data_IF_596117186970
#
_entry.id   IF_596117186970
#
_cell.length_a   1.000
_cell.length_b   1.000
_cell.length_c   1.000
_cell.angle_alpha   90.00
_cell.angle_beta   90.00
_cell.angle_gamma   90.00
#
_symmetry.space_group_name_H-M   'P 1'
#
loop_
_entity.id
_entity.type
_entity.pdbx_description
1 polymer ?
#
# COMPACT_ATOMS: atom_id res chain seq x y z
N UNK A 1 -44.88 55.32 -39.25
CA UNK A 1 -43.54 55.01 -39.15
C UNK A 1 -43.33 53.61 -39.51
N UNK A 2 -42.13 53.39 -40.14
CA UNK A 2 -42.10 51.74 -40.58
C UNK A 2 -41.08 51.85 -39.36
N UNK A 3 -41.63 50.01 -39.18
CA UNK A 3 -40.59 49.14 -38.55
C UNK A 3 -40.81 48.24 -38.90
N UNK A 4 -39.74 47.16 -39.74
CA UNK A 4 -39.34 45.81 -40.29
C UNK A 4 -39.80 44.98 -39.29
N UNK A 5 -40.26 43.69 -39.59
CA UNK A 5 -40.14 42.57 -38.67
C UNK A 5 -38.67 41.77 -39.07
N UNK A 6 -37.24 41.74 -38.18
CA UNK A 6 -36.23 40.61 -38.48
C UNK A 6 -36.63 39.44 -37.78
N UNK A 7 -36.59 38.51 -38.77
CA UNK A 7 -36.68 36.85 -38.71
C UNK A 7 -35.15 36.76 -38.70
N UNK A 8 -34.30 36.29 -37.38
CA UNK A 8 -33.16 36.16 -37.28
C UNK A 8 -33.12 34.54 -37.91
N UNK A 9 -32.43 34.42 -39.00
CA UNK A 9 -31.98 32.58 -39.68
C UNK A 9 -31.35 32.32 -38.75
N UNK A 10 -30.99 31.50 -38.50
CA UNK A 10 -29.98 30.80 -37.87
C UNK A 10 -29.37 30.07 -38.73
N UNK A 11 -27.71 30.07 -39.75
CA UNK A 11 -27.46 29.63 -40.40
C UNK A 11 -26.08 28.57 -39.41
N UNK A 12 -26.64 27.36 -39.61
CA UNK A 12 -25.74 25.92 -39.25
C UNK A 12 -24.33 25.71 -40.03
N UNK A 13 -23.18 26.39 -40.20
CA UNK A 13 -22.29 25.85 -41.14
C UNK A 13 -21.84 24.92 -40.72
N UNK A 14 -21.85 23.62 -41.02
CA UNK A 14 -21.01 22.32 -41.60
C UNK A 14 -19.83 22.17 -42.05
N UNK A 15 -18.62 22.76 -41.26
CA UNK A 15 -17.38 22.84 -41.64
C UNK A 15 -17.40 21.23 -41.64
N UNK A 16 -16.88 20.96 -43.14
CA UNK A 16 -16.44 19.44 -43.37
C UNK A 16 -15.03 19.28 -43.73
N UNK A 17 -13.71 19.35 -42.29
CA UNK A 17 -12.18 19.50 -42.96
C UNK A 17 -11.79 18.14 -43.46
N UNK A 18 -11.57 19.04 -44.68
CA UNK A 18 -10.73 17.79 -45.84
C UNK A 18 -9.39 18.25 -45.08
N UNK A 19 -9.01 16.88 -44.53
CA UNK A 19 -7.57 16.80 -44.51
C UNK A 19 -6.89 15.76 -45.24
N UNK A 20 -6.20 16.83 -46.27
CA UNK A 20 -5.42 16.26 -47.64
C UNK A 20 -4.41 15.42 -46.70
N UNK A 21 -3.90 14.16 -46.39
CA UNK A 21 -2.79 13.93 -46.39
C UNK A 21 -1.81 14.08 -47.06
N UNK A 22 -0.33 14.30 -46.63
CA UNK A 22 0.10 14.26 -47.84
C UNK A 22 1.32 13.62 -47.26
N UNK A 23 1.42 12.24 -48.41
CA UNK A 23 2.45 10.92 -47.86
C UNK A 23 3.66 11.34 -48.03
N UNK A 24 4.58 11.68 -46.69
CA UNK A 24 5.68 11.69 -47.23
C UNK A 24 6.25 10.51 -46.70
N UNK A 25 7.08 9.76 -47.51
CA UNK A 25 7.36 8.05 -47.08
C UNK A 25 9.05 8.54 -46.47
N UNK A 26 8.65 8.96 -45.13
CA UNK A 26 9.47 8.77 -43.93
C UNK A 26 9.24 7.39 -43.48
N UNK A 27 10.26 5.96 -43.51
CA UNK A 27 10.00 4.64 -43.29
C UNK A 27 9.64 5.18 -41.80
N UNK A 28 8.86 5.07 -41.50
CA UNK A 28 8.04 5.09 -40.13
C UNK A 28 8.17 4.02 -39.27
N UNK A 29 9.43 3.23 -39.15
CA UNK A 29 9.37 1.94 -38.03
C UNK A 29 8.11 2.14 -37.19
N UNK A 30 6.95 2.25 -37.32
CA UNK A 30 6.34 1.97 -36.41
C UNK A 30 6.23 1.29 -35.44
N UNK A 31 6.49 1.23 -34.05
CA UNK A 31 7.16 0.56 -33.02
C UNK A 31 6.09 -0.71 -32.85
N UNK A 32 6.81 -1.80 -33.69
CA UNK A 32 6.48 -3.28 -33.22
C UNK A 32 5.79 -2.72 -31.68
N UNK A 33 4.25 -3.61 -31.67
CA UNK A 33 3.91 -3.64 -30.19
C UNK A 33 4.70 -5.11 -30.19
N UNK A 34 5.28 -4.23 -28.24
CA UNK A 34 5.93 -5.51 -27.81
C UNK A 34 5.46 -6.76 -27.27
N UNK A 35 4.19 -6.84 -27.04
CA UNK A 35 2.88 -7.49 -26.65
C UNK A 35 2.27 -7.71 -25.33
N UNK A 36 1.50 -8.60 -25.43
CA UNK A 36 0.89 -8.32 -24.01
C UNK A 36 0.98 -9.97 -23.64
N UNK A 37 0.81 -10.36 -22.44
CA UNK A 37 1.10 -11.81 -21.44
C UNK A 37 -0.03 -11.30 -20.25
N UNK A 38 -0.30 -12.98 -20.05
CA UNK A 38 -0.94 -12.38 -18.65
C UNK A 38 -0.57 -13.50 -17.02
N UNK A 39 1.07 -14.13 -17.67
CA UNK A 39 1.55 -14.64 -16.95
C UNK A 39 3.01 -14.62 -16.66
N UNK A 40 3.89 -13.97 -17.77
CA UNK A 40 5.08 -13.62 -18.07
C UNK A 40 5.00 -12.42 -17.73
N UNK A 41 5.88 -12.01 -16.97
CA UNK A 41 6.86 -10.14 -17.62
C UNK A 41 8.11 -9.94 -18.13
N UNK A 42 8.25 -9.78 -19.27
CA UNK A 42 9.24 -10.05 -19.64
C UNK A 42 9.90 -8.31 -19.69
N UNK A 43 11.30 -8.68 -18.60
CA UNK A 43 12.19 -7.21 -18.74
C UNK A 43 13.35 -6.62 -19.75
N UNK A 44 12.59 -6.02 -20.30
CA UNK A 44 13.52 -5.18 -21.73
C UNK A 44 14.70 -4.76 -20.90
N UNK A 45 15.64 -4.94 -21.93
CA UNK A 45 16.80 -4.06 -21.99
C UNK A 45 16.69 -2.28 -22.25
N UNK A 46 16.57 -1.27 -21.45
CA UNK A 46 16.50 0.10 -21.66
C UNK A 46 17.69 0.75 -22.68
N UNK A 47 17.19 1.77 -23.20
CA UNK A 47 18.69 2.37 -23.27
C UNK A 47 19.12 3.38 -22.63
N UNK A 48 18.15 4.39 -21.74
CA UNK A 48 18.10 4.87 -20.99
C UNK A 48 17.26 4.39 -19.62
N UNK A 49 17.66 5.45 -18.76
CA UNK A 49 16.80 4.97 -17.74
C UNK A 49 15.76 5.97 -17.76
N UNK A 50 14.02 5.21 -17.04
CA UNK A 50 12.93 5.91 -17.01
C UNK A 50 13.04 7.07 -15.87
N UNK A 51 12.11 8.24 -16.13
CA UNK A 51 12.45 9.47 -14.73
C UNK A 51 11.14 8.22 -14.21
N UNK A 52 11.78 9.38 -13.11
CA UNK A 52 10.67 8.70 -11.76
C UNK A 52 10.11 9.69 -11.10
N UNK A 53 8.88 10.06 -12.35
CA UNK A 53 8.47 10.92 -11.66
C UNK A 53 6.83 10.89 -11.61
N UNK A 54 6.00 10.06 -12.36
CA UNK A 54 4.79 9.25 -12.20
C UNK A 54 4.12 9.57 -13.62
N UNK A 55 5.15 9.73 -14.55
CA UNK A 55 4.82 10.25 -15.57
C UNK A 55 5.26 9.31 -16.54
N UNK A 56 4.54 8.35 -17.61
CA UNK A 56 4.62 7.56 -17.93
C UNK A 56 5.03 7.84 -19.58
N UNK A 57 6.71 7.77 -18.99
CA UNK A 57 7.77 7.74 -20.72
C UNK A 57 7.70 6.67 -21.40
N UNK A 58 7.87 7.42 -22.68
CA UNK A 58 7.68 6.69 -23.58
C UNK A 58 8.46 5.20 -24.26
N UNK A 59 9.43 5.11 -23.20
CA UNK A 59 10.41 4.31 -23.59
C UNK A 59 9.53 2.86 -22.93
N UNK A 60 8.49 3.11 -21.55
CA UNK A 60 8.21 1.80 -21.60
C UNK A 60 6.87 1.28 -22.26
N UNK A 61 6.50 2.15 -23.60
CA UNK A 61 5.64 1.56 -24.66
C UNK A 61 6.54 0.44 -25.42
N UNK A 62 8.34 0.45 -25.36
CA UNK A 62 8.81 -0.29 -26.07
C UNK A 62 9.08 -2.08 -25.09
N UNK A 63 8.68 -2.03 -24.13
CA UNK A 63 8.76 -2.85 -23.22
C UNK A 63 7.58 -3.91 -23.00
N UNK A 64 7.16 -5.36 -22.81
CA UNK A 64 6.22 -6.18 -23.02
C UNK A 64 4.96 -5.66 -22.12
N UNK A 65 3.53 -5.71 -22.10
CA UNK A 65 2.58 -5.57 -20.92
C UNK A 65 2.31 -6.51 -20.12
N UNK A 66 2.79 -6.86 -18.56
CA UNK A 66 1.48 -7.71 -18.34
C UNK A 66 0.35 -6.94 -18.07
N UNK A 67 -0.79 -7.68 -18.42
CA UNK A 67 -2.11 -7.58 -18.31
C UNK A 67 -2.97 -8.72 -17.95
N UNK A 68 -3.43 -8.12 -16.37
CA UNK A 68 -4.29 -9.42 -15.55
C UNK A 68 -4.76 -9.23 -14.52
N UNK A 69 -5.79 -9.75 -14.10
CA UNK A 69 -6.45 -9.61 -12.81
C UNK A 69 -5.78 -10.23 -11.45
N UNK A 70 -6.03 -9.41 -10.08
CA UNK A 70 -5.71 -10.06 -8.84
C UNK A 70 -6.89 -10.26 -8.31
N UNK A 71 -7.20 -11.33 -7.49
CA UNK A 71 -8.69 -11.99 -6.95
C UNK A 71 -8.66 -11.57 -5.16
N UNK A 72 -8.90 -11.04 -4.45
CA UNK A 72 -9.15 -11.15 -3.11
C UNK A 72 -9.35 -12.94 -2.66
N UNK A 73 -9.07 -14.06 -2.14
CA UNK A 73 -9.31 -15.23 -1.91
C UNK A 73 -10.00 -15.31 -1.31
N UNK A 74 -11.45 -15.98 -0.87
CA UNK A 74 -12.94 -16.51 -0.28
C UNK A 74 -12.09 -17.55 0.65
N UNK A 75 -12.68 -17.63 2.16
CA UNK A 75 -13.06 -19.26 2.48
C UNK A 75 -11.38 -19.64 2.99
N UNK A 76 -11.05 -19.09 3.79
CA UNK A 76 -9.81 -19.20 4.10
C UNK A 76 -9.97 -19.52 5.85
N UNK A 77 -11.22 -19.64 6.15
CA UNK A 77 -11.40 -20.13 7.28
C UNK A 77 -11.74 -19.05 8.31
N UNK A 78 -12.54 -18.79 10.01
CA UNK A 78 -12.64 -18.23 10.38
C UNK A 78 -11.36 -17.64 10.95
N UNK A 79 -11.70 -15.98 11.76
CA UNK A 79 -10.65 -15.76 13.03
C UNK A 79 -10.39 -16.00 13.73
N UNK A 80 -11.07 -17.21 14.60
CA UNK A 80 -11.06 -17.44 15.78
C UNK A 80 -10.63 -16.97 16.90
N UNK A 81 -11.23 -15.10 16.86
CA UNK A 81 -10.46 -14.40 17.79
C UNK A 81 -11.32 -12.62 17.32
N UNK A 82 -11.61 -12.24 17.84
CA UNK A 82 -11.52 -10.36 17.93
C UNK A 82 -10.26 -9.83 17.51
N UNK A 83 -10.25 -9.84 15.86
CA UNK A 83 -9.26 -9.02 15.69
C UNK A 83 -9.05 -7.43 16.20
N UNK A 84 -10.15 -6.58 15.86
CA UNK A 84 -10.32 -5.49 16.69
C UNK A 84 -11.28 -5.93 17.81
N UNK A 85 -11.78 -4.48 18.74
CA UNK A 85 -12.76 -4.97 19.89
C UNK A 85 -13.76 -5.81 19.87
N UNK A 86 -13.50 -6.12 20.82
CA UNK A 86 -14.61 -7.28 21.87
C UNK A 86 -16.00 -7.00 21.06
N UNK A 87 -16.32 -5.83 21.17
CA UNK A 87 -17.58 -5.32 21.49
C UNK A 87 -18.24 -4.95 19.89
N UNK A 88 -16.96 -5.56 18.81
CA UNK A 88 -17.43 -5.29 17.16
C UNK A 88 -17.21 -6.43 16.50
N UNK A 89 -17.68 -7.47 17.56
CA UNK A 89 -18.19 -9.19 17.10
C UNK A 89 -17.86 -9.89 15.94
N UNK A 90 -16.89 -9.79 15.76
CA UNK A 90 -16.31 -10.59 14.30
C UNK A 90 -15.26 -11.58 14.57
N UNK A 91 -15.55 -13.04 15.46
CA UNK A 91 -14.05 -13.97 15.45
C UNK A 91 -15.04 -14.96 14.41
N UNK A 92 -16.33 -15.29 14.50
CA UNK A 92 -16.66 -16.01 13.43
C UNK A 92 -16.62 -15.70 10.98
N UNK A 93 -16.43 -14.41 11.42
CA UNK A 93 -15.76 -14.18 9.58
C UNK A 93 -14.90 -14.85 9.39
N UNK A 94 -15.29 -15.29 7.93
CA UNK A 94 -13.81 -15.40 7.37
C UNK A 94 -12.80 -14.56 7.43
N UNK A 95 -11.38 -14.64 7.57
CA UNK A 95 -10.17 -13.60 7.57
C UNK A 95 -10.58 -12.10 6.49
N UNK A 96 -11.09 -12.51 5.76
CA UNK A 96 -11.04 -11.60 4.44
C UNK A 96 -12.50 -11.15 3.90
N UNK A 97 -13.56 -11.72 5.31
CA UNK A 97 -15.02 -11.82 4.61
C UNK A 97 -15.51 -10.55 3.72
N UNK A 98 -15.45 -9.29 4.64
CA UNK A 98 -15.32 -7.85 4.00
C UNK A 98 -14.58 -7.12 2.49
N UNK A 99 -13.89 -8.44 2.37
CA UNK A 99 -13.52 -8.07 0.96
C UNK A 99 -13.52 -9.23 -0.27
N UNK A 100 -13.95 -10.10 0.43
CA UNK A 100 -14.04 -11.07 -0.57
C UNK A 100 -14.98 -10.79 -1.53
N UNK A 101 -14.10 -12.01 -2.72
CA UNK A 101 -14.21 -12.07 -4.76
C UNK A 101 -13.82 -10.30 -4.94
N UNK A 102 -13.37 -9.47 -4.07
CA UNK A 102 -13.22 -8.00 -5.14
C UNK A 102 -11.65 -8.54 -5.57
N UNK A 103 -11.72 -8.16 -7.12
CA UNK A 103 -10.85 -8.29 -7.87
C UNK A 103 -10.08 -6.58 -8.32
N UNK A 104 -8.87 -7.10 -8.88
CA UNK A 104 -7.97 -5.26 -9.32
C UNK A 104 -7.38 -5.83 -10.88
N UNK A 105 -7.84 -5.09 -11.56
CA UNK A 105 -7.18 -5.21 -12.75
C UNK A 105 -5.92 -4.78 -12.65
N UNK A 106 -4.74 -5.03 -12.99
CA UNK A 106 -3.51 -4.07 -13.15
C UNK A 106 -2.66 -4.59 -14.44
N UNK A 107 -2.08 -3.58 -15.24
CA UNK A 107 -0.99 -3.87 -15.74
C UNK A 107 0.78 -3.60 -15.41
N UNK A 108 1.40 -4.50 -15.74
CA UNK A 108 2.64 -3.92 -15.59
C UNK A 108 3.73 -4.14 -16.57
N UNK A 109 4.96 -3.43 -16.43
CA UNK A 109 5.57 -3.54 -17.55
C UNK A 109 7.21 -2.94 -16.81
N UNK A 110 8.38 -3.60 -17.66
CA UNK A 110 9.68 -3.60 -16.58
C UNK A 110 10.45 -3.77 -17.72
N UNK A 111 11.57 -3.49 -17.24
CA UNK A 111 13.15 -2.95 -17.73
C UNK A 111 14.67 -2.67 -17.21
N UNK A 112 15.29 -2.79 -17.33
CA UNK A 112 16.22 -2.88 -16.67
C UNK A 112 17.56 -1.72 -17.59
N UNK A 113 18.68 -1.00 -17.00
CA UNK A 113 19.87 -0.39 -17.71
C UNK A 113 20.90 -0.46 -16.51
N UNK A 114 22.22 -0.35 -17.10
CA UNK A 114 23.14 -0.64 -16.13
C UNK A 114 22.62 -1.38 -14.72
N UNK A 115 22.97 -1.23 -13.64
CA UNK A 115 22.50 -1.66 -12.84
C UNK A 115 21.73 -2.30 -11.90
N UNK A 116 20.42 -1.63 -12.67
CA UNK A 116 19.06 -0.90 -12.50
C UNK A 116 18.01 -1.32 -13.06
N UNK A 117 17.27 -2.50 -12.43
CA UNK A 117 15.65 -2.32 -12.70
C UNK A 117 14.47 -1.80 -12.47
N UNK A 118 13.73 -1.53 -13.37
CA UNK A 118 12.63 -0.86 -13.17
C UNK A 118 11.12 -1.59 -13.57
N UNK A 119 10.18 -0.98 -12.42
CA UNK A 119 9.21 -1.89 -13.08
C UNK A 119 7.88 -0.34 -12.71
N UNK A 120 7.30 -0.66 -13.67
CA UNK A 120 5.81 0.45 -13.91
C UNK A 120 4.26 -0.84 -14.17
N UNK A 121 3.87 0.22 -13.25
CA UNK A 121 2.43 -0.97 -12.63
C UNK A 121 1.72 -0.05 -12.51
N UNK A 122 0.16 -0.03 -13.12
CA UNK A 122 -0.69 0.60 -13.05
C UNK A 122 -1.89 -0.47 -12.69
N UNK A 123 -2.64 0.27 -11.82
CA UNK A 123 -4.34 -0.39 -11.47
C UNK A 123 -5.31 0.29 -11.42
N UNK A 124 -6.57 -0.01 -11.75
CA UNK A 124 -7.87 1.11 -11.45
C UNK A 124 -8.01 1.04 -9.81
N UNK A 125 -8.23 2.17 -9.36
CA UNK A 125 -8.70 2.93 -8.15
C UNK A 125 -9.94 3.65 -8.12
N UNK A 126 -10.85 3.79 -7.62
CA UNK A 126 -11.76 5.22 -7.40
C UNK A 126 -10.92 6.06 -6.11
N UNK A 127 -10.29 5.33 -5.10
CA UNK A 127 -10.21 6.57 -3.97
C UNK A 127 -8.96 5.87 -3.38
N UNK A 128 -8.26 7.44 -3.60
CA UNK A 128 -6.73 7.58 -2.52
C UNK A 128 -7.31 6.59 -1.44
N UNK A 129 -7.17 5.54 -0.70
CA UNK A 129 -7.25 5.11 0.17
C UNK A 129 -5.98 5.33 1.16
N UNK A 130 -5.91 6.28 2.50
CA UNK A 130 -5.26 6.59 3.09
C UNK A 130 -5.47 7.06 4.49
N UNK A 131 -6.95 6.41 5.08
CA UNK A 131 -7.33 6.83 6.64
C UNK A 131 -7.15 5.67 7.77
N UNK A 132 -5.67 5.06 7.56
CA UNK A 132 -4.83 4.55 8.63
C UNK A 132 -5.25 5.00 9.96
N UNK A 133 -6.36 3.88 10.16
CA UNK A 133 -6.09 3.68 11.51
C UNK A 133 -6.65 5.06 12.48
N UNK A 134 -6.53 5.87 11.47
CA UNK A 134 -6.56 7.88 12.15
C UNK A 134 -7.66 7.71 13.68
N UNK A 135 -7.26 8.62 14.20
CA UNK A 135 -7.70 8.91 16.01
C UNK A 135 -9.09 9.59 15.95
N UNK A 136 -9.91 9.36 16.42
CA UNK A 136 -11.30 10.05 16.48
C UNK A 136 -11.69 10.06 18.02
N UNK A 137 -12.44 11.12 18.41
CA UNK A 137 -13.31 10.83 19.69
C UNK A 137 -14.86 10.01 20.05
N UNK A 138 -14.49 9.36 20.63
CA UNK A 138 -15.97 8.40 20.72
C UNK A 138 -16.77 8.81 21.94
N UNK A 139 -17.68 10.03 21.64
CA UNK A 139 -18.36 10.74 22.73
C UNK A 139 -19.20 9.94 23.97
N UNK A 140 -19.27 9.13 23.32
CA UNK A 140 -19.99 8.07 24.31
C UNK A 140 -19.46 7.38 25.09
N UNK A 141 -18.36 7.11 24.92
CA UNK A 141 -17.23 6.77 26.29
C UNK A 141 -16.63 8.03 26.84
N UNK A 142 -16.15 8.97 25.61
CA UNK A 142 -15.16 10.44 26.32
C UNK A 142 -13.87 9.52 26.60
N UNK A 143 -13.42 8.99 25.65
CA UNK A 143 -12.45 8.40 24.95
C UNK A 143 -11.88 8.72 23.74
N UNK A 144 -10.51 8.72 23.37
CA UNK A 144 -10.14 9.09 22.52
C UNK A 144 -9.66 7.25 21.84
N UNK A 145 -9.78 7.34 20.49
CA UNK A 145 -10.01 5.68 19.81
C UNK A 145 -9.31 5.88 18.46
N UNK A 146 -8.29 5.06 17.98
CA UNK A 146 -7.90 4.80 16.50
C UNK A 146 -9.62 4.14 15.93
N UNK A 147 -9.18 4.49 14.42
CA UNK A 147 -10.56 3.26 13.80
C UNK A 147 -10.00 2.43 13.51
N UNK A 148 -10.58 1.23 13.72
CA UNK A 148 -10.27 -0.28 13.47
C UNK A 148 -9.39 -0.45 12.49
N UNK A 149 -8.72 -1.73 13.04
CA UNK A 149 -7.37 -2.48 11.55
C UNK A 149 -8.06 -3.01 10.51
N UNK A 150 -9.30 -3.98 11.13
CA UNK A 150 -9.82 -5.12 10.10
C UNK A 150 -11.07 -4.64 10.01
N UNK A 151 -11.92 -4.57 8.55
CA UNK A 151 -12.98 -4.45 8.14
C UNK A 151 -13.89 -5.51 8.92
N UNK A 152 -15.27 -5.48 9.11
CA UNK A 152 -16.03 -5.84 9.52
C UNK A 152 -16.96 -6.38 8.32
N UNK A 153 -17.16 -5.22 7.47
CA UNK A 153 -18.27 -5.11 6.53
C UNK A 153 -17.50 -4.50 5.19
N UNK A 154 -18.10 -4.44 4.10
CA UNK A 154 -17.39 -3.97 2.93
C UNK A 154 -17.55 -2.20 3.23
N UNK A 155 -18.00 -1.39 3.90
CA UNK A 155 -18.26 -0.42 4.09
C UNK A 155 -17.62 0.15 5.15
N UNK A 156 -16.96 -0.48 6.15
CA UNK A 156 -16.22 0.20 7.57
C UNK A 156 -14.45 0.06 7.23
N UNK A 157 -14.27 0.88 6.07
CA UNK A 157 -12.35 0.22 5.91
C UNK A 157 -11.58 1.65 5.83
N UNK A 158 -11.08 1.26 7.01
CA UNK A 158 -9.91 2.37 7.56
C UNK A 158 -8.70 2.02 7.36
N UNK A 159 -8.18 1.80 6.51
CA UNK A 159 -6.27 1.30 5.94
C UNK A 159 -5.87 2.18 4.64
N UNK A 160 -4.90 2.16 4.19
CA UNK A 160 -4.30 2.32 3.26
C UNK A 160 -3.89 1.46 2.02
N UNK A 161 -4.09 2.33 0.56
CA UNK A 161 -3.96 1.13 -0.31
C UNK A 161 -2.10 0.94 -0.36
N UNK A 162 -1.92 -0.55 -1.21
CA UNK A 162 -0.86 -1.06 -0.44
C UNK A 162 -0.79 -1.79 -2.16
N UNK A 163 0.93 -2.12 -2.19
CA UNK A 163 0.89 -3.59 -3.19
C UNK A 163 2.38 -4.18 -2.32
N UNK A 164 2.01 -5.15 -2.88
CA UNK A 164 3.51 -5.90 -2.47
C UNK A 164 3.91 -7.20 -3.60
N UNK A 165 5.13 -7.57 -4.13
CA UNK A 165 6.01 -8.09 -4.61
C UNK A 165 6.55 -9.75 -3.81
N UNK A 166 7.04 -10.80 -3.98
CA UNK A 166 7.37 -11.58 -3.66
C UNK A 166 8.57 -12.19 -4.44
N UNK A 167 9.39 -12.53 -4.45
CA UNK A 167 10.19 -13.36 -4.95
C UNK A 167 11.15 -14.19 -4.01
N UNK A 168 11.64 -16.01 -4.57
CA UNK A 168 12.60 -16.11 -4.00
C UNK A 168 13.73 -16.16 -3.74
N UNK A 169 14.19 -16.00 -2.41
CA UNK A 169 15.87 -15.87 -2.76
C UNK A 169 16.34 -17.87 -2.27
N UNK A 170 16.99 -17.71 -4.04
CA UNK A 170 17.20 -19.26 -4.08
C UNK A 170 16.05 -20.80 -4.37
N UNK A 171 16.27 -21.54 -3.51
CA UNK A 171 15.23 -22.35 -3.65
C UNK A 171 14.12 -22.47 -2.54
N UNK A 172 12.92 -22.26 -3.18
CA UNK A 172 11.66 -22.03 -2.27
C UNK A 172 10.94 -23.19 -2.03
N UNK A 173 10.37 -24.31 -1.37
CA UNK A 173 9.52 -25.45 -1.90
C UNK A 173 7.96 -24.55 -2.07
N UNK A 174 7.47 -25.59 -3.64
CA UNK A 174 6.27 -25.07 -4.14
C UNK A 174 6.24 -23.25 -4.35
N UNK A 175 7.32 -22.29 -4.43
CA UNK A 175 6.93 -21.14 -4.48
C UNK A 175 6.50 -21.35 -6.23
N UNK A 176 7.07 -21.67 -6.93
CA UNK A 176 6.72 -21.14 -8.43
C UNK A 176 5.51 -21.43 -8.85
N UNK A 177 4.56 -22.57 -7.99
CA UNK A 177 3.40 -22.83 -8.14
C UNK A 177 2.72 -21.94 -7.57
N UNK A 178 2.24 -21.47 -6.09
CA UNK A 178 1.86 -21.29 -4.86
C UNK A 178 2.01 -19.60 -5.17
N UNK A 179 3.53 -19.28 -5.18
CA UNK A 179 4.31 -17.88 -4.60
C UNK A 179 3.87 -17.33 -3.76
N UNK A 180 2.98 -16.34 -3.34
CA UNK A 180 2.42 -16.08 -2.24
C UNK A 180 1.56 -17.19 -1.10
N UNK A 181 0.99 -17.64 -1.67
CA UNK A 181 0.37 -18.94 -1.10
C UNK A 181 1.53 -20.11 -0.53
N UNK A 182 2.70 -19.95 -1.10
CA UNK A 182 3.82 -20.98 -0.40
C UNK A 182 4.18 -20.35 1.13
N UNK A 183 3.91 -19.30 1.08
CA UNK A 183 4.92 -18.50 2.67
C UNK A 183 3.37 -18.38 3.53
N UNK A 184 2.29 -18.05 3.04
CA UNK A 184 0.55 -18.17 4.16
C UNK A 184 0.35 -19.54 4.42
N UNK A 185 0.44 -19.62 5.29
CA UNK A 185 -0.08 -20.72 6.79
C UNK A 185 -0.60 -20.12 7.41
N UNK A 186 -2.38 -21.08 7.93
CA UNK A 186 -2.91 -21.51 9.07
C UNK A 186 -2.01 -21.92 10.08
N UNK A 187 -2.56 -21.15 11.33
CA UNK A 187 -1.93 -21.83 12.33
C UNK A 187 -2.17 -22.65 13.09
N UNK A 188 -2.31 -23.76 14.14
CA UNK A 188 -2.81 -24.71 15.13
C UNK A 188 -3.25 -24.25 15.79
N UNK A 189 -3.27 -23.35 16.49
CA UNK A 189 -3.50 -22.84 17.84
C UNK A 189 -3.45 -21.14 17.85
N UNK A 190 -4.60 -20.42 18.15
CA UNK A 190 -4.59 -19.10 18.83
C UNK A 190 -4.37 -18.78 20.20
N UNK A 191 -3.01 -18.30 20.32
CA UNK A 191 -2.64 -17.83 21.93
C UNK A 191 -3.13 -16.88 22.52
N UNK A 192 -3.29 -16.24 21.95
CA UNK A 192 -3.99 -14.91 22.84
C UNK A 192 -5.30 -14.04 21.91
N UNK A 193 -6.14 -13.35 22.53
CA UNK A 193 -6.91 -12.73 21.88
C UNK A 193 -6.44 -11.39 20.41
N UNK A 194 -7.13 -11.61 19.73
CA UNK A 194 -6.26 -10.29 18.99
C UNK A 194 -5.01 -11.07 18.40
N UNK A 195 -4.62 -12.19 18.14
CA UNK A 195 -3.43 -12.84 17.53
C UNK A 195 -4.07 -13.32 16.17
N UNK A 196 -3.26 -13.29 15.06
CA UNK A 196 -3.72 -13.63 13.81
C UNK A 196 -3.95 -15.06 13.40
N UNK A 197 -4.39 -15.90 12.51
CA UNK A 197 -5.30 -17.04 12.27
C UNK A 197 -4.19 -17.50 11.16
N UNK A 198 -3.81 -16.42 10.60
CA UNK A 198 -2.94 -16.83 8.90
C UNK A 198 -1.68 -15.89 9.67
N UNK A 199 -0.31 -16.62 8.92
CA UNK A 199 0.70 -16.19 9.49
C UNK A 199 1.74 -16.44 7.91
N UNK A 200 2.32 -15.71 7.93
CA UNK A 200 3.96 -15.59 6.75
C UNK A 200 5.00 -16.68 7.40
N UNK A 201 5.39 -17.21 6.95
CA UNK A 201 6.38 -18.12 7.29
C UNK A 201 7.20 -19.33 6.01
N UNK A 202 8.19 -19.34 6.13
CA UNK A 202 8.79 -20.66 5.69
C UNK A 202 8.96 -22.48 6.45
N UNK A 203 8.46 -23.30 5.48
CA UNK A 203 9.05 -24.50 6.41
C UNK A 203 10.24 -25.40 6.26
N UNK A 204 10.80 -25.12 5.12
CA UNK A 204 12.06 -25.28 4.75
C UNK A 204 12.89 -24.64 5.70
N UNK A 205 14.24 -25.39 6.08
CA UNK A 205 15.40 -24.55 6.77
C UNK A 205 16.30 -23.87 5.67
N UNK A 206 16.59 -22.66 6.17
CA UNK A 206 17.69 -21.66 5.30
C UNK A 206 16.77 -21.45 4.16
N UNK A 207 15.61 -21.74 3.64
CA UNK A 207 14.60 -20.79 2.72
C UNK A 207 14.53 -19.51 3.34
N UNK A 208 14.26 -18.28 2.43
CA UNK A 208 13.87 -16.96 2.40
C UNK A 208 13.09 -16.34 1.02
N UNK A 209 12.60 -15.55 1.20
CA UNK A 209 12.07 -15.11 0.27
C UNK A 209 11.85 -12.92 0.34
N UNK A 210 12.15 -12.52 -0.65
CA UNK A 210 12.10 -11.31 -0.65
C UNK A 210 10.84 -10.46 -0.50
N UNK A 211 10.44 -9.68 -0.06
CA UNK A 211 9.37 -9.01 -0.48
C UNK A 211 9.19 -7.42 0.36
N UNK A 212 8.97 -7.09 -1.26
CA UNK A 212 8.64 -5.19 -1.45
C UNK A 212 7.19 -5.00 -0.94
N UNK A 213 7.06 -4.44 -0.31
CA UNK A 213 5.60 -3.94 0.24
C UNK A 213 5.27 -2.48 0.31
N UNK A 214 4.81 -2.25 -0.63
CA UNK A 214 4.90 -0.10 -0.53
C UNK A 214 3.29 -0.10 0.10
N UNK A 215 3.33 0.92 0.78
CA UNK A 215 2.15 1.29 1.74
C UNK A 215 2.20 2.76 1.34
N UNK A 216 0.49 3.00 0.94
CA UNK A 216 0.78 4.48 0.53
C UNK A 216 0.71 5.62 1.29
N UNK A 217 0.40 5.33 2.67
CA UNK A 217 0.75 6.34 4.22
C UNK A 217 1.87 6.27 4.64
N UNK A 218 2.72 5.13 4.46
CA UNK A 218 3.95 5.17 5.02
C UNK A 218 5.18 4.72 3.89
N UNK A 219 5.21 4.87 3.13
CA UNK A 219 6.22 4.79 1.75
C UNK A 219 6.25 5.87 0.99
N UNK A 220 4.92 6.52 0.45
CA UNK A 220 4.94 7.91 -0.62
C UNK A 220 5.80 8.90 0.15
N UNK A 221 5.64 9.31 1.18
CA UNK A 221 6.09 10.75 1.61
C UNK A 221 7.63 10.69 1.67
N UNK A 222 8.20 9.66 1.49
CA UNK A 222 9.86 9.19 1.20
C UNK A 222 10.21 8.87 0.16
N UNK A 223 9.69 8.22 -1.01
CA UNK A 223 9.11 8.10 -2.07
C UNK A 223 10.29 6.31 -2.17
N UNK A 224 9.89 5.57 -0.62
CA UNK A 224 10.49 4.32 -0.43
C UNK A 224 9.47 3.43 -0.35
N UNK A 225 9.32 2.23 -0.59
CA UNK A 225 8.72 0.95 -0.45
C UNK A 225 9.27 0.15 0.58
N UNK A 226 9.01 -0.38 1.41
CA UNK A 226 9.80 -0.79 2.62
C UNK A 226 9.86 -2.63 2.30
N UNK A 227 11.15 -2.52 2.35
CA UNK A 227 12.05 -3.86 2.14
C UNK A 227 12.01 -4.55 3.50
N UNK A 228 11.52 -5.46 3.10
CA UNK A 228 11.10 -7.13 4.03
C UNK A 228 11.63 -8.06 3.33
N UNK A 229 11.39 -9.40 4.51
CA UNK A 229 11.66 -10.65 4.25
C UNK A 229 10.57 -11.80 4.65
N UNK A 230 10.59 -12.73 4.36
CA UNK A 230 10.00 -13.72 4.84
C UNK A 230 11.19 -14.86 5.06
N UNK A 231 10.99 -15.43 6.16
CA UNK A 231 12.35 -16.68 7.02
C UNK A 231 11.41 -18.08 7.41
N UNK A 232 12.13 -18.85 7.33
CA UNK A 232 11.95 -19.94 8.06
C UNK A 232 11.53 -19.84 9.54
N UNK A 233 10.47 -21.18 9.53
CA UNK A 233 10.62 -21.16 11.27
C UNK A 233 10.13 -22.45 11.84
N UNK A 234 10.80 -22.86 12.74
CA UNK A 234 10.34 -24.10 13.14
C UNK A 234 9.46 -24.19 13.72
N UNK A 235 8.29 -25.34 14.00
CA UNK A 235 7.32 -25.57 14.79
C UNK A 235 7.72 -25.63 16.61
N UNK A 236 6.57 -25.55 16.80
CA UNK A 236 5.01 -25.63 16.57
C UNK A 236 4.51 -24.27 15.83
N UNK A 237 3.54 -24.50 15.25
CA UNK A 237 3.16 -23.43 14.38
C UNK A 237 2.06 -22.76 14.58
N UNK A 238 1.86 -21.98 15.89
CA UNK A 238 0.85 -20.91 16.33
C UNK A 238 0.46 -19.23 16.23
N UNK A 239 -0.18 -19.27 16.44
CA UNK A 239 -0.44 -17.91 16.21
C UNK A 239 0.58 -16.75 16.36
N UNK A 240 1.95 -17.29 17.40
CA UNK A 240 3.20 -16.17 17.18
C UNK A 240 4.15 -16.78 16.22
N UNK A 241 3.51 -17.73 15.57
CA UNK A 241 4.73 -17.89 14.35
C UNK A 241 4.70 -17.21 13.23
N UNK A 242 5.57 -16.40 13.31
CA UNK A 242 5.87 -14.95 11.77
C UNK A 242 7.33 -14.97 11.99
N UNK A 243 7.32 -15.49 10.53
CA UNK A 243 8.67 -15.38 9.68
C UNK A 243 8.80 -14.10 8.39
N UNK A 244 7.19 -13.24 8.92
CA UNK A 244 7.90 -11.80 8.18
C UNK A 244 8.75 -10.56 9.06
N UNK A 245 9.52 -10.05 8.81
CA UNK A 245 9.94 -8.94 9.62
C UNK A 245 11.04 -8.18 8.10
N UNK A 246 11.31 -6.99 8.34
CA UNK A 246 12.22 -5.98 7.66
C UNK A 246 13.11 -6.67 7.94
N UNK A 247 14.45 -5.93 6.44
CA UNK A 247 15.69 -6.55 6.29
C UNK A 247 16.59 -6.28 7.59
N UNK A 248 17.77 -6.81 7.88
CA UNK A 248 18.43 -7.24 8.88
C UNK A 248 18.95 -6.06 9.27
N UNK A 249 19.50 -4.95 8.65
CA UNK A 249 20.57 -4.00 8.64
C UNK A 249 19.90 -2.63 8.95
N UNK A 250 18.37 -2.30 8.39
CA UNK A 250 17.67 -1.14 7.97
C UNK A 250 16.59 -0.75 9.05
N UNK A 251 16.06 0.49 9.01
CA UNK A 251 14.92 0.68 9.79
C UNK A 251 13.54 1.13 8.86
N UNK A 252 12.76 1.09 9.41
CA UNK A 252 11.12 1.19 9.10
C UNK A 252 11.07 2.86 8.71
N UNK A 253 10.50 3.59 7.42
CA UNK A 253 10.81 4.82 7.66
C UNK A 253 9.07 5.39 8.33
N UNK A 254 8.60 4.25 9.58
CA UNK A 254 7.50 4.81 10.28
C UNK A 254 7.59 4.28 11.45
N UNK A 255 6.51 4.71 12.38
CA UNK A 255 6.06 4.01 14.04
C UNK A 255 4.49 4.57 14.13
N UNK A 256 3.69 4.07 15.24
CA UNK A 256 2.89 4.49 15.81
C UNK A 256 2.69 5.54 16.85
N UNK A 257 2.09 6.52 16.37
CA UNK A 257 1.51 7.53 16.80
C UNK A 257 1.05 8.02 17.75
N UNK A 258 1.08 6.94 19.13
CA UNK A 258 0.11 6.16 20.26
C UNK A 258 0.76 6.42 21.62
N UNK A 259 -0.20 6.88 22.73
CA UNK A 259 1.10 6.16 23.98
C UNK A 259 -0.16 6.21 24.88
N UNK A 260 0.12 5.94 26.06
CA UNK A 260 -0.97 5.55 27.29
C UNK A 260 -0.24 6.57 28.42
N UNK A 261 -1.60 7.58 28.43
CA UNK A 261 -1.45 8.61 29.42
C UNK A 261 -2.55 7.67 30.50
N UNK A 262 -2.07 8.51 32.08
CA UNK A 262 -3.31 7.77 33.35
C UNK A 262 -4.13 9.61 32.85
N UNK A 263 -5.20 8.65 33.18
CA UNK A 263 -6.48 10.07 33.45
C UNK A 263 -6.36 11.17 34.38
N UNK A 264 -6.50 12.58 33.85
CA UNK A 264 -6.60 13.06 34.92
C UNK A 264 -6.94 13.46 36.36
N UNK A 265 -6.47 12.77 37.45
CA UNK A 265 -7.62 13.17 38.39
C UNK A 265 -8.02 11.32 38.91
N UNK A 266 -7.25 10.31 37.74
CA UNK A 266 -7.71 9.12 37.78
C UNK A 266 -6.79 8.35 38.29
N UNK A 267 -6.86 6.93 38.66
CA UNK A 267 -5.86 5.77 38.54
C UNK A 267 -5.99 5.15 36.89
N UNK A 268 -7.22 5.40 36.07
CA UNK A 268 -7.50 4.72 35.17
C UNK A 268 -6.40 5.31 33.59
N UNK A 269 -5.94 4.21 33.22
CA UNK A 269 -4.82 4.58 32.20
C UNK A 269 -5.82 4.27 31.03
N UNK A 270 -5.38 5.63 29.75
CA UNK A 270 -5.86 5.31 28.51
C UNK A 270 -5.00 5.50 27.52
N UNK A 271 -5.65 4.67 26.14
CA UNK A 271 -4.54 5.21 25.08
C UNK A 271 -4.68 6.46 24.52
N UNK A 272 -3.75 7.44 23.68
CA UNK A 272 -4.44 8.23 23.38
C UNK A 272 -3.34 8.75 22.30
N UNK A 273 -2.99 10.25 20.69
CA UNK A 273 -2.51 9.88 20.08
C UNK A 273 -0.68 10.59 20.80
N UNK A 274 0.16 10.52 20.44
CA UNK A 274 1.28 10.63 21.09
C UNK A 274 1.86 12.39 20.48
N UNK A 275 1.69 12.89 19.47
CA UNK A 275 1.34 13.86 18.99
C UNK A 275 0.64 14.63 18.62
N UNK A 276 0.41 15.82 17.78
CA UNK A 276 -0.70 16.12 17.51
C UNK A 276 -0.17 17.68 16.70
N UNK A 277 -0.65 17.56 15.54
CA UNK A 277 -0.40 19.42 14.57
C UNK A 277 -1.56 19.82 15.36
N UNK A 278 -1.30 21.16 15.74
CA UNK A 278 -2.29 22.02 16.32
C UNK A 278 -3.33 22.24 14.92
N UNK A 279 -4.29 22.50 15.23
CA UNK A 279 -5.17 23.31 13.95
C UNK A 279 -4.76 22.02 12.17
N UNK A 280 -4.41 21.31 13.23
CA UNK A 280 -3.82 20.23 11.62
C UNK A 280 -5.03 19.88 11.18
N UNK A 281 -5.63 19.93 10.05
CA UNK A 281 -6.47 19.37 8.70
C UNK A 281 -6.07 17.86 8.14
N UNK A 282 -4.81 18.05 7.67
CA UNK A 282 -4.26 16.71 7.63
C UNK A 282 -4.21 15.31 8.63
N UNK A 283 -4.71 14.57 8.46
CA UNK A 283 -4.83 13.25 9.62
C UNK A 283 -4.25 12.15 8.91
N UNK A 284 -3.31 12.04 8.02
CA UNK A 284 -2.98 10.68 7.47
C UNK A 284 -1.60 10.38 8.20
N UNK A 285 -0.20 11.38 8.85
CA UNK A 285 0.62 10.98 9.03
C UNK A 285 1.50 12.23 9.52
N UNK A 286 2.29 12.05 10.55
CA UNK A 286 3.10 13.03 10.67
C UNK A 286 4.01 13.26 10.54
N UNK A 287 5.16 13.73 9.63
CA UNK A 287 6.72 13.63 9.74
C UNK A 287 7.71 13.83 10.83
N UNK A 288 9.12 13.30 11.06
CA UNK A 288 9.37 13.45 12.35
C UNK A 288 10.14 14.92 11.81
N UNK A 289 10.40 15.49 10.61
CA UNK A 289 10.19 17.13 10.97
C UNK A 289 9.26 17.76 11.45
N UNK A 290 8.60 17.79 11.58
CA UNK A 290 7.48 18.40 12.14
C UNK A 290 7.46 18.42 13.56
N UNK A 291 7.67 17.17 14.66
CA UNK A 291 8.28 16.97 15.78
C UNK A 291 8.66 17.69 16.45
N UNK A 292 9.84 18.78 16.11
CA UNK A 292 10.67 19.56 16.34
C UNK A 292 9.61 21.19 16.46
N UNK A 293 8.79 21.45 15.88
CA UNK A 293 8.25 22.99 15.38
C UNK A 293 6.76 22.81 15.59
N UNK A 294 6.05 22.07 15.19
CA UNK A 294 4.13 22.21 14.44
C UNK A 294 4.19 20.90 15.59
N UNK A 295 3.95 19.90 15.47
CA UNK A 295 3.65 18.74 15.93
C UNK A 295 3.95 18.69 17.89
N UNK A 296 2.96 18.78 18.71
CA UNK A 296 2.92 18.84 20.11
C UNK A 296 2.65 17.57 20.59
N UNK A 297 3.44 17.23 21.64
CA UNK A 297 3.61 15.77 22.41
C UNK A 297 2.18 16.18 22.98
N UNK A 298 1.33 15.21 23.08
CA UNK A 298 0.49 15.35 24.36
C UNK A 298 0.71 14.95 25.41
N UNK A 299 0.61 15.39 26.56
CA UNK A 299 1.14 15.11 28.14
C UNK A 299 0.24 14.93 29.33
N UNK A 300 -1.07 15.09 28.84
CA UNK A 300 -2.23 15.00 29.56
C UNK A 300 -3.41 14.71 28.89
N UNK A 301 -4.46 14.26 29.46
CA UNK A 301 -5.71 14.05 29.09
C UNK A 301 -6.73 13.85 30.66
N UNK A 302 -7.99 14.60 29.76
CA UNK A 302 -9.09 14.94 31.36
C UNK A 302 -10.36 13.79 30.79
N UNK A 303 -10.89 14.02 32.11
CA UNK A 303 -12.39 13.12 32.12
C UNK A 303 -12.97 13.39 30.49
N UNK A 304 -13.01 14.52 30.25
CA UNK A 304 -14.12 14.98 29.50
C UNK A 304 -12.95 14.33 27.93
N UNK A 305 -12.19 13.85 27.95
CA UNK A 305 -11.25 13.77 26.59
C UNK A 305 -10.29 14.75 26.09
N UNK A 306 -10.30 15.90 27.02
CA UNK A 306 -9.49 17.44 26.65
C UNK A 306 -8.08 16.36 26.59
N UNK A 307 -7.51 16.95 25.78
CA UNK A 307 -5.84 16.67 25.71
C UNK A 307 -5.11 17.94 26.11
N UNK A 308 -3.92 17.85 26.61
CA UNK A 308 -3.23 18.89 26.95
C UNK A 308 -1.85 18.62 26.31
N UNK A 309 -1.46 19.73 25.31
CA UNK A 309 0.27 19.61 24.56
C UNK A 309 1.35 19.75 25.43
N UNK A 310 2.31 19.78 25.38
CA UNK A 310 3.34 20.38 25.60
C UNK A 310 3.37 21.77 24.68
N UNK A 311 3.98 22.80 25.59
CA UNK A 311 2.86 24.14 25.35
C UNK A 311 2.31 24.91 26.20
N UNK A 312 1.19 23.73 26.75
CA UNK A 312 -0.22 23.95 27.60
C UNK A 312 -1.51 24.64 27.11
N UNK A 313 -1.21 24.28 25.34
CA UNK A 313 -2.40 24.64 24.64
C UNK A 313 -3.37 23.14 24.53
N UNK A 314 -4.70 23.29 24.50
CA UNK A 314 -5.58 22.38 24.98
C UNK A 314 -6.59 22.01 23.89
N UNK A 315 -6.49 20.37 23.46
CA UNK A 315 -7.51 20.49 22.19
C UNK A 315 -8.62 19.95 22.91
N UNK A 316 -10.21 20.46 23.00
CA UNK A 316 -11.56 19.99 23.42
C UNK A 316 -11.75 19.54 22.33
N UNK A 317 -12.64 17.71 22.41
CA UNK A 317 -12.91 17.30 21.26
C UNK A 317 -14.58 16.99 21.23
N UNK A 318 -14.69 18.09 22.37
CA UNK A 318 -16.30 18.32 21.96
C UNK A 318 -16.27 19.63 21.30
N UNK A 319 -15.71 20.20 20.79
CA UNK A 319 -16.12 21.31 19.76
C UNK A 319 -16.16 20.95 18.38
N UNK A 320 -16.19 19.01 18.45
CA UNK A 320 -16.63 18.31 16.63
C UNK A 320 -15.49 18.88 15.93
N UNK A 321 -15.49 17.50 14.59
CA UNK A 321 -14.36 17.69 13.71
C UNK A 321 -13.32 16.21 14.34
N UNK A 322 -13.81 15.33 15.36
CA UNK A 322 -12.86 14.25 15.90
C UNK A 322 -14.33 13.29 15.87
N UNK A 323 -15.00 12.85 15.02
CA UNK A 323 -15.86 12.09 14.79
C UNK A 323 -15.47 10.98 13.79
N UNK A 324 -15.91 9.72 14.35
CA UNK A 324 -15.43 8.76 13.75
C UNK A 324 -15.62 8.15 11.96
N UNK A 325 -14.81 8.41 11.36
CA UNK A 325 -15.10 7.90 10.02
C UNK A 325 -15.24 9.25 9.37
N UNK A 326 -15.69 10.48 9.63
CA UNK A 326 -16.17 11.88 8.98
C UNK A 326 -15.40 13.40 9.60
N UNK A 327 -14.56 13.07 10.64
CA UNK A 327 -13.97 13.84 11.50
C UNK A 327 -13.36 14.47 10.29
N UNK A 328 -13.00 16.06 10.00
CA UNK A 328 -12.18 16.57 9.22
C UNK A 328 -10.65 16.94 10.27
N UNK A 329 -10.91 16.74 11.52
CA UNK A 329 -9.89 17.60 12.40
C UNK A 329 -9.44 15.87 13.31
N UNK A 330 -9.54 14.51 12.25
CA UNK A 330 -9.02 13.20 13.18
C UNK A 330 -7.54 13.48 13.16
N UNK A 331 -6.80 12.46 13.81
CA UNK A 331 -5.65 12.35 14.37
C UNK A 331 -4.43 11.55 13.83
N UNK A 332 -3.55 11.81 13.16
CA UNK A 332 -2.78 10.61 12.36
C UNK A 332 -2.12 9.60 13.48
N UNK A 333 -2.40 8.29 13.00
CA UNK A 333 -2.01 7.26 13.88
C UNK A 333 -0.27 6.70 13.81
N UNK A 334 0.15 7.84 12.39
CA UNK A 334 1.50 7.16 12.35
C UNK A 334 2.27 8.60 12.42
N UNK A 335 3.49 8.15 12.47
CA UNK A 335 4.76 8.92 12.40
C UNK A 335 5.58 8.43 11.54
N UNK A 336 6.18 9.46 10.39
CA UNK A 336 6.89 9.04 9.00
C UNK A 336 8.68 9.68 9.18
N UNK A 337 9.31 8.86 8.40
CA UNK A 337 10.85 8.98 8.79
C UNK A 337 11.49 8.42 7.96
N UNK A 338 12.66 8.63 7.34
CA UNK A 338 13.30 7.77 6.44
C UNK A 338 13.91 6.55 6.42
N UNK A 339 13.40 5.37 5.39
CA UNK A 339 14.04 4.52 5.67
C UNK A 339 15.53 4.34 5.70
N UNK A 340 16.28 3.19 6.12
CA UNK A 340 18.03 3.35 6.30
C UNK A 340 17.74 1.87 6.35
N UNK A 341 19.06 1.29 5.83
CA UNK A 341 19.95 0.42 5.19
C UNK A 341 19.14 -0.25 4.55
N UNK A 342 18.86 -1.86 4.31
CA UNK A 342 18.61 -2.66 3.03
C UNK A 342 16.87 -2.20 3.30
N UNK A 343 16.15 -2.22 4.59
CA UNK A 343 14.51 -1.51 4.23
C UNK A 343 15.03 -0.46 3.72
N UNK A 344 15.74 0.28 2.83
CA UNK A 344 15.37 1.06 1.85
C UNK A 344 16.22 1.05 0.38
N UNK A 345 16.07 0.31 0.04
CA UNK A 345 16.60 0.13 -1.14
C UNK A 345 15.81 -0.12 -2.64
N UNK A 346 14.68 0.15 -2.13
CA UNK A 346 13.75 0.10 -3.17
C UNK A 346 13.16 1.53 -3.27
N UNK A 347 13.07 2.34 -4.27
CA UNK A 347 12.79 3.84 -4.30
C UNK A 347 11.42 3.56 -5.51
N UNK A 348 10.19 4.50 -4.91
CA UNK A 348 9.35 4.38 -6.03
C UNK A 348 8.54 6.22 -5.94
N UNK A 349 7.97 5.97 -7.37
CA UNK A 349 7.14 7.27 -7.28
C UNK A 349 5.87 6.68 -7.60
N UNK A 350 4.66 7.24 -6.73
CA UNK A 350 3.26 6.46 -7.05
C UNK A 350 2.41 7.53 -7.09
N UNK A 351 1.80 7.73 -8.31
CA UNK A 351 0.49 8.96 -8.26
C UNK A 351 -0.56 8.45 -8.16
N UNK A 352 -1.78 8.62 -7.61
CA UNK A 352 -2.99 8.56 -7.77
C UNK A 352 -3.58 9.49 -8.83
N UNK A 353 -3.97 8.83 -10.09
CA UNK A 353 -4.76 10.54 -11.04
C UNK A 353 -5.95 10.47 -11.26
N UNK A 354 -7.14 9.64 -9.78
CA UNK A 354 -8.16 10.09 -9.67
C UNK A 354 -9.01 9.00 -10.18
N UNK A 355 -8.62 8.26 -10.79
CA UNK A 355 -8.78 6.89 -11.31
C UNK A 355 -8.22 5.47 -10.98
N UNK A 356 -6.67 5.68 -10.57
CA UNK A 356 -5.96 4.48 -10.24
C UNK A 356 -4.68 5.16 -9.62
N UNK A 357 -3.67 4.20 -9.91
CA UNK A 357 -2.58 4.34 -9.59
C UNK A 357 -1.41 4.53 -10.65
N UNK A 358 -0.16 5.01 -10.81
CA UNK A 358 0.47 4.22 -11.22
C UNK A 358 1.63 5.03 -10.57
N UNK A 359 2.81 3.43 -10.67
CA UNK A 359 3.50 3.37 -9.90
C UNK A 359 4.83 2.61 -10.34
N UNK A 360 6.07 3.97 -10.38
CA UNK A 360 7.31 3.54 -10.85
C UNK A 360 8.24 2.90 -9.55
N UNK A 361 8.72 1.84 -9.86
CA UNK A 361 9.95 1.35 -8.70
C UNK A 361 11.01 0.89 -9.32
N UNK A 362 11.80 1.66 -8.50
CA UNK A 362 13.42 1.68 -9.22
C UNK A 362 14.05 0.31 -7.73
N UNK A 363 14.92 -0.67 -8.47
CA UNK A 363 15.84 -1.38 -7.50
C UNK A 363 17.02 -1.48 -8.40
N UNK A 364 18.53 -1.98 -7.82
CA UNK A 364 19.43 -2.46 -8.22
C UNK A 364 19.18 -3.94 -8.21
N UNK A 365 19.64 -4.45 -9.64
CA UNK A 365 19.62 -5.88 -9.93
C UNK A 365 20.46 -6.68 -8.81
N UNK A 366 21.33 -6.24 -8.58
CA UNK A 366 21.79 -6.53 -7.12
C UNK A 366 22.46 -5.63 -6.06
N UNK A 367 21.60 -5.81 -4.66
CA UNK A 367 21.46 -4.72 -3.61
C UNK A 367 23.42 -5.30 -2.95
N UNK A 368 23.36 -5.93 -3.01
CA UNK A 368 24.12 -7.09 -2.10
C UNK A 368 24.02 -7.12 -0.72
N UNK A 369 22.36 -7.42 -0.32
CA UNK A 369 22.32 -7.61 1.30
C UNK A 369 22.01 -9.36 0.73
N UNK A 370 21.89 -9.48 2.02
CA UNK A 370 21.60 -11.29 1.60
C UNK A 370 20.18 -11.66 2.14
N UNK A 371 18.96 -10.69 2.19
CA UNK A 371 17.83 -10.45 2.40
C UNK A 371 16.64 -10.32 1.20
N UNK A 372 17.46 -10.58 0.22
CA UNK A 372 17.10 -9.80 -1.03
C UNK A 372 17.64 -10.69 -2.57
N UNK A 373 16.77 -10.63 -3.64
CA UNK A 373 17.12 -11.62 -4.73
C UNK A 373 18.16 -10.59 -5.69
N UNK A 374 18.74 -11.67 -6.23
CA UNK A 374 19.59 -11.42 -7.04
C UNK A 374 19.27 -11.22 -8.27
N UNK A 375 18.88 -10.30 -9.07
CA UNK A 375 18.32 -10.87 -10.26
C UNK A 375 19.25 -10.86 -11.62
N UNK A 376 19.68 -12.04 -11.44
CA UNK A 376 20.87 -12.67 -12.69
C UNK A 376 19.98 -12.25 -14.06
N UNK A 377 20.32 -11.64 -15.14
CA UNK A 377 19.77 -10.99 -16.23
C UNK A 377 19.30 -12.53 -17.36
N UNK A 378 20.38 -13.69 -17.03
CA UNK A 378 20.02 -15.53 -17.61
C UNK A 378 18.90 -15.94 -17.30
N UNK A 379 18.51 -15.55 -15.42
CA UNK A 379 17.47 -16.70 -15.11
C UNK A 379 16.01 -16.24 -15.34
N UNK A 380 14.94 -17.21 -14.88
CA UNK A 380 13.83 -16.65 -14.85
C UNK A 380 13.80 -16.77 -13.44
N UNK A 381 12.62 -15.79 -12.75
CA UNK A 381 12.48 -15.78 -11.34
C UNK A 381 10.69 -15.86 -11.31
N UNK A 382 10.10 -16.37 -10.75
CA UNK A 382 9.08 -16.55 -10.02
C UNK A 382 8.62 -15.59 -8.94
N UNK A 383 7.42 -15.37 -9.49
CA UNK A 383 6.99 -14.19 -8.34
C UNK A 383 5.20 -13.65 -8.37
N UNK A 384 5.29 -13.38 -7.18
CA UNK A 384 3.84 -13.19 -6.72
C UNK A 384 3.67 -11.49 -6.90
N UNK A 385 2.21 -11.14 -6.98
CA UNK A 385 2.16 -10.18 -6.85
C UNK A 385 0.79 -10.06 -6.64
N UNK A 386 0.42 -9.08 -5.25
CA UNK A 386 -0.99 -8.87 -4.46
C UNK A 386 -0.54 -7.21 -4.51
N UNK A 387 -2.55 -6.61 -4.54
CA UNK A 387 -2.70 -5.40 -4.09
C UNK A 387 -3.83 -5.39 -2.85
N UNK A 388 -3.58 -4.40 -2.03
CA UNK A 388 -4.56 -4.26 -0.95
C UNK A 388 -5.38 -2.72 -1.38
N UNK A 389 -6.59 -2.93 -1.30
CA UNK A 389 -6.81 -2.03 -1.88
C UNK A 389 -8.35 -1.53 -0.21
N UNK A 390 -7.52 -0.35 0.30
CA UNK A 390 -7.89 -0.02 1.80
C UNK A 390 -7.66 -1.14 2.67
N UNK A 391 -7.09 -1.59 2.59
CA UNK A 391 -6.85 -3.15 3.59
C UNK A 391 -5.50 -3.22 4.06
N UNK A 392 -6.16 -3.45 5.61
CA UNK A 392 -4.61 -4.03 6.23
C UNK A 392 -3.85 -5.27 6.28
N UNK A 393 -5.04 -6.30 6.18
CA UNK A 393 -4.32 -7.66 5.58
C UNK A 393 -5.31 -8.29 4.47
N UNK A 394 -6.24 -7.96 4.03
CA UNK A 394 -6.84 -8.38 3.02
C UNK A 394 -6.30 -7.87 1.93
N UNK A 395 -5.95 -8.86 0.55
CA UNK A 395 -5.38 -8.67 -0.64
C UNK A 395 -6.02 -9.41 -1.32
N UNK A 396 -5.69 -8.81 -2.84
CA UNK A 396 -6.23 -9.02 -3.94
C UNK A 396 -4.87 -9.94 -4.25
N UNK A 397 -4.60 -11.40 -5.04
CA UNK A 397 -3.60 -12.02 -5.38
C UNK A 397 -3.24 -12.78 -6.76
N UNK A 398 -2.03 -12.14 -7.61
CA UNK A 398 -2.33 -12.86 -8.86
C UNK A 398 -0.80 -13.93 -8.34
N UNK A 399 -1.66 -15.26 -8.10
CA UNK A 399 0.12 -16.33 -8.64
C UNK A 399 0.38 -16.84 -9.52
N UNK A 400 1.81 -17.53 -9.57
CA UNK A 400 2.24 -18.08 -10.72
C UNK A 400 2.64 -17.35 -11.90
N UNK A 401 3.38 -15.97 -11.36
CA UNK A 401 3.37 -15.41 -12.71
C UNK A 401 5.32 -15.23 -12.65
N UNK A 402 5.94 -15.43 -13.96
CA UNK A 402 7.57 -15.64 -14.05
C UNK A 402 7.75 -14.31 -14.80
N UNK A 403 8.57 -14.16 -13.95
CA UNK A 403 9.73 -12.65 -14.75
C UNK A 403 10.94 -13.32 -15.59
N UNK A 404 11.13 -12.96 -17.14
CA UNK A 404 12.36 -12.71 -17.83
C UNK A 404 12.69 -12.01 -18.26
N UNK A 405 14.13 -12.08 -18.35
CA UNK A 405 14.98 -10.97 -19.19
C UNK A 405 14.95 -11.23 -21.01
N UNK A 406 14.29 -10.22 -21.58
CA UNK A 406 14.98 -10.53 -23.33
C UNK A 406 16.28 -10.96 -23.18
N UNK A 407 16.79 -11.94 -24.42
CA UNK A 407 17.89 -12.44 -24.55
C UNK A 407 18.01 -11.96 -25.75
#
# INVERSE_FOLDING_TARGET
>A
MKKYFIYLTTVVFFGAVLTMSSCNNDDDDTPIDPGESATELLVKKFDAAPSMDGEIDDIWGTAQRLTTSAQVPSGLGNRMTYYNAVDLGEETLDIFEAYEGETENFTMRSGYVGSDIYFLIEWADAVDSKDRQSWYFDSSSQRWRGEHKYANKADDKFYEDKFSFLFPIGEVDNFAASTCYATCHTVSSINNTKDKHTRHYLKGSGQKVDMWHWKRVRGTHNDRIDDQRMTYKEGPYTSSTNGRSGDEDGQSGYSNNSQTLMMTGTEVEVNVPLYVVFNGTDYYWIPEAQLDNEAKKVIAVALNGTLTLDGGETINPNDGGYEQGVGAKRIPSILTRDFTGGRADLEIKAVHTGTGWVCEVKRKLNTGDVDDVVFDVTKEFPFGFAIFNNAAIAHAIKPGLLMKFEQ
#
